data_IF_509256007954
#
_entry.id   IF_509256007954
#
_cell.length_a   1.000
_cell.length_b   1.000
_cell.length_c   1.000
_cell.angle_alpha   90.00
_cell.angle_beta   90.00
_cell.angle_gamma   90.00
#
_symmetry.space_group_name_H-M   'P 1'
#
loop_
_entity.id
_entity.type
_entity.pdbx_description
1 polymer ?
#
# COMPACT_ATOMS: atom_id res chain seq x y z
N UNK A 1 -8.90 -13.67 0.48
CA UNK A 1 -9.35 -13.02 -0.13
C UNK A 1 -8.63 -13.12 -1.34
N UNK A 2 -8.61 -12.51 -2.46
CA UNK A 2 -8.22 -11.98 -3.53
C UNK A 2 -8.31 -10.67 -3.54
N UNK A 3 -6.69 -9.75 -3.76
CA UNK A 3 -7.10 -8.27 -3.81
C UNK A 3 -7.77 -7.88 -5.09
N UNK A 4 -8.16 -8.19 -6.27
CA UNK A 4 -9.81 -7.84 -6.71
C UNK A 4 -10.70 -8.06 -6.47
N UNK A 5 -10.98 -8.47 -5.34
CA UNK A 5 -12.41 -8.85 -4.80
C UNK A 5 -12.63 -7.75 -3.67
N UNK A 6 -11.21 -6.73 -3.67
CA UNK A 6 -11.67 -5.83 -2.77
C UNK A 6 -12.03 -4.53 -3.52
N UNK A 7 -11.29 -4.73 -4.52
CA UNK A 7 -11.91 -3.31 -5.90
C UNK A 7 -13.22 -3.85 -6.41
N UNK A 8 -13.54 -4.93 -6.39
CA UNK A 8 -15.05 -5.24 -6.68
C UNK A 8 -16.33 -4.93 -5.89
N UNK A 9 -15.41 -4.41 -4.40
CA UNK A 9 -16.10 -4.23 -3.07
C UNK A 9 -16.88 -2.75 -3.32
N UNK A 10 -17.59 -2.13 -3.94
CA UNK A 10 -17.86 -0.12 -4.31
C UNK A 10 -17.89 0.45 -2.86
N UNK A 11 -18.28 -0.51 -1.74
CA UNK A 11 -18.73 0.01 -0.33
C UNK A 11 -17.10 0.52 0.13
N UNK A 12 -15.96 -0.19 -0.03
CA UNK A 12 -14.81 0.18 0.47
C UNK A 12 -14.13 1.60 -0.57
N UNK A 13 -14.69 1.89 -1.39
CA UNK A 13 -14.10 3.08 -2.06
C UNK A 13 -12.72 3.00 -2.53
N UNK A 14 -12.24 2.04 -2.89
CA UNK A 14 -11.23 2.16 -3.10
C UNK A 14 -10.66 1.98 -4.71
N UNK A 15 -9.46 2.39 -5.15
CA UNK A 15 -9.33 2.78 -6.17
C UNK A 15 -8.19 2.05 -6.62
N UNK A 16 -7.27 1.79 -7.95
CA UNK A 16 -6.45 1.23 -8.07
C UNK A 16 -5.58 2.17 -8.94
N UNK A 17 -4.37 2.39 -8.36
CA UNK A 17 -3.15 3.71 -9.37
C UNK A 17 -2.38 2.88 -9.47
N UNK A 18 -2.05 1.13 -9.41
CA UNK A 18 -1.00 0.55 -10.12
C UNK A 18 -1.28 -0.57 -9.60
N UNK A 19 -0.44 -1.59 -10.12
CA UNK A 19 -0.23 -3.12 -9.94
C UNK A 19 -1.45 -3.82 -10.26
N UNK A 20 -1.78 -4.23 -11.85
CA UNK A 20 -3.25 -4.40 -12.47
C UNK A 20 -2.68 -5.78 -12.43
N UNK A 21 -1.48 -6.43 -12.87
CA UNK A 21 -1.20 -7.63 -12.73
C UNK A 21 -0.68 -8.24 -11.32
N UNK A 22 -1.10 -7.81 -10.53
CA UNK A 22 -0.64 -8.80 -9.22
C UNK A 22 -1.87 -8.40 -8.54
N UNK A 23 -3.04 -8.25 -8.88
CA UNK A 23 -4.50 -7.94 -8.34
C UNK A 23 -4.58 -9.66 -7.64
N UNK A 24 -4.11 -11.23 -8.13
CA UNK A 24 -4.38 -12.54 -7.67
C UNK A 24 -4.14 -12.35 -6.40
N UNK A 25 -3.23 -11.51 -6.04
CA UNK A 25 -2.73 -12.12 -4.57
C UNK A 25 -3.59 -12.26 -3.40
N UNK A 26 -3.19 -12.82 -2.29
CA UNK A 26 -4.30 -13.48 -1.30
C UNK A 26 -3.69 -12.34 -0.58
N UNK A 27 -4.92 -11.98 0.27
CA UNK A 27 -4.71 -10.59 1.32
C UNK A 27 -5.73 -11.68 2.41
N UNK A 28 -4.74 -12.00 3.35
CA UNK A 28 -4.69 -12.32 4.98
C UNK A 28 -5.50 -11.51 5.94
N UNK A 29 -4.80 -10.26 5.74
CA UNK A 29 -5.15 -9.42 6.94
C UNK A 29 -5.17 -7.88 6.64
N UNK A 30 -5.38 -7.23 7.26
CA UNK A 30 -5.23 -5.57 7.48
C UNK A 30 -4.59 -4.91 8.24
N UNK A 31 -3.49 -4.45 7.85
CA UNK A 31 -3.04 -3.48 8.83
C UNK A 31 -2.41 -2.18 9.00
N UNK A 32 -3.41 -1.25 9.51
CA UNK A 32 -3.13 0.08 9.90
C UNK A 32 -2.21 0.77 10.41
N UNK A 33 -1.51 1.64 9.84
CA UNK A 33 0.15 2.11 9.86
C UNK A 33 0.28 3.22 9.87
N UNK A 34 1.13 4.25 10.44
CA UNK A 34 1.99 5.34 9.51
C UNK A 34 3.29 5.24 10.37
N UNK A 35 3.94 4.09 10.98
CA UNK A 35 5.10 3.74 11.63
C UNK A 35 6.17 4.01 10.05
N UNK A 36 6.86 4.89 10.24
CA UNK A 36 8.21 4.38 9.05
C UNK A 36 8.94 3.35 8.55
N UNK A 37 8.60 2.26 9.15
CA UNK A 37 9.06 1.25 9.32
C UNK A 37 8.27 0.40 10.37
N UNK A 38 7.27 -0.05 9.38
CA UNK A 38 6.23 -1.39 10.03
C UNK A 38 6.72 -2.63 10.15
N UNK A 39 7.82 -3.10 9.56
CA UNK A 39 8.33 -4.44 9.34
C UNK A 39 8.17 -5.45 10.59
N UNK A 40 8.71 -5.39 11.75
CA UNK A 40 8.41 -6.16 12.90
C UNK A 40 6.89 -6.16 12.76
N UNK A 41 5.72 -5.70 12.63
CA UNK A 41 4.44 -6.21 12.66
C UNK A 41 3.75 -6.99 11.00
N UNK A 42 4.87 -7.17 10.41
CA UNK A 42 4.35 -7.97 9.26
C UNK A 42 4.45 -9.29 9.10
N UNK A 43 3.68 -9.94 8.62
CA UNK A 43 3.77 -11.60 8.48
C UNK A 43 3.77 -11.65 6.99
N UNK A 44 3.54 -10.72 6.11
CA UNK A 44 3.20 -11.23 4.77
C UNK A 44 1.80 -11.14 4.83
N UNK A 45 1.17 -11.07 2.83
CA UNK A 45 -0.29 -11.30 2.85
C UNK A 45 -1.38 -10.05 3.12
N UNK A 46 -0.78 -8.86 4.24
CA UNK A 46 -1.49 -8.24 4.94
C UNK A 46 -1.87 -7.08 3.60
N UNK A 47 -3.38 -6.58 3.16
CA UNK A 47 -3.34 -4.92 2.94
C UNK A 47 -2.90 -4.12 4.01
N UNK A 48 -1.80 -3.71 3.76
CA UNK A 48 -1.40 -2.08 4.62
C UNK A 48 -2.31 -0.99 4.16
N UNK A 49 -2.47 0.09 5.37
CA UNK A 49 -3.53 1.12 4.97
C UNK A 49 -3.01 1.65 5.96
N UNK A 50 -2.77 3.32 5.46
CA UNK A 50 -1.79 4.80 5.87
C UNK A 50 -2.60 5.98 5.53
N UNK A 51 -2.46 6.82 6.51
CA UNK A 51 -2.85 7.96 6.45
C UNK A 51 -1.36 9.05 5.35
N UNK A 52 -0.32 8.57 5.72
CA UNK A 52 1.01 9.00 5.32
C UNK A 52 1.58 9.68 6.18
N UNK A 53 0.85 9.76 7.34
CA UNK A 53 1.65 10.49 8.18
C UNK A 53 3.49 10.51 8.42
N UNK A 54 3.74 9.35 8.00
CA UNK A 54 5.28 9.25 7.81
C UNK A 54 5.92 10.03 6.99
N UNK A 55 5.21 10.59 6.04
CA UNK A 55 6.01 11.07 4.81
C UNK A 55 6.55 12.53 5.10
N UNK A 56 7.32 13.25 5.12
CA UNK A 56 8.32 14.35 5.27
C UNK A 56 8.20 14.83 3.98
N UNK A 57 8.95 14.13 3.35
CA UNK A 57 9.18 14.74 1.35
C UNK A 57 8.71 13.37 0.51
N UNK A 58 9.64 13.72 -0.58
CA UNK A 58 9.33 12.48 -1.68
C UNK A 58 10.05 11.33 -1.38
N UNK A 59 11.38 11.78 -0.25
CA UNK A 59 12.58 10.71 -0.59
C UNK A 59 12.20 9.42 0.19
N UNK A 60 11.19 9.93 1.43
CA UNK A 60 10.49 8.98 2.42
C UNK A 60 10.04 7.75 1.46
N UNK A 61 9.38 7.61 0.61
CA UNK A 61 8.31 6.96 -0.39
C UNK A 61 9.03 5.73 -0.55
N UNK A 62 10.31 5.88 -1.50
CA UNK A 62 10.97 4.43 -1.79
C UNK A 62 11.27 3.45 -0.59
N UNK A 63 12.47 4.22 0.50
CA UNK A 63 12.74 3.07 1.75
C UNK A 63 10.97 2.74 2.01
N UNK A 64 10.19 3.15 1.81
CA UNK A 64 8.53 2.75 2.87
C UNK A 64 7.85 1.67 2.01
N UNK A 65 8.11 1.78 0.66
CA UNK A 65 7.41 1.04 -0.46
C UNK A 65 8.39 -0.26 -0.25
N UNK A 66 9.68 -0.21 -0.20
CA UNK A 66 10.94 -1.61 -0.29
C UNK A 66 10.59 -1.82 1.12
N UNK A 67 10.29 -1.56 2.57
CA UNK A 67 10.01 -2.30 3.22
C UNK A 67 8.70 -3.27 3.02
N UNK A 68 8.01 -2.51 2.75
CA UNK A 68 6.08 -3.11 2.39
C UNK A 68 6.86 -4.46 1.82
N UNK A 69 7.15 -4.06 0.51
CA UNK A 69 7.30 -5.24 -0.46
C UNK A 69 8.57 -6.23 0.00
N UNK A 70 9.49 -5.80 0.60
CA UNK A 70 10.28 -7.17 0.98
C UNK A 70 9.80 -7.90 2.03
N UNK A 71 8.09 -7.80 3.13
CA UNK A 71 7.86 -7.94 4.28
C UNK A 71 6.69 -8.79 3.11
N UNK A 72 6.32 -9.00 1.83
CA UNK A 72 5.16 -9.90 1.42
C UNK A 72 3.70 -9.05 1.30
N UNK A 73 4.03 -7.93 1.42
CA UNK A 73 2.36 -7.64 1.48
C UNK A 73 1.72 -7.77 0.17
N UNK A 74 0.51 -7.93 0.77
CA UNK A 74 -0.43 -7.86 -0.92
C UNK A 74 -0.57 -6.77 -1.30
N UNK A 75 -1.21 -5.68 -0.82
CA UNK A 75 -0.71 -3.83 -1.50
C UNK A 75 -0.83 -3.21 0.10
N UNK A 76 -0.80 -2.16 -1.09
CA UNK A 76 -0.67 -0.81 -0.31
C UNK A 76 -1.89 0.16 -0.50
N UNK A 77 -2.71 0.82 0.48
CA UNK A 77 -4.21 1.44 0.46
C UNK A 77 -3.86 3.08 1.03
N UNK A 78 -3.69 4.08 0.30
CA UNK A 78 -3.19 5.28 1.27
C UNK A 78 -4.22 6.15 0.83
N UNK A 79 -4.22 7.10 1.97
CA UNK A 79 -5.88 8.05 2.26
C UNK A 79 -5.32 9.09 1.72
N UNK A 80 -6.49 9.94 1.51
CA UNK A 80 -5.83 10.94 0.51
C UNK A 80 -5.86 12.60 1.85
N UNK A 81 -6.35 11.77 3.29
CA UNK A 81 -6.86 12.18 4.41
C UNK A 81 -5.53 13.72 4.84
N UNK A 82 -4.52 13.19 4.68
CA UNK A 82 -3.59 13.79 5.28
C UNK A 82 -2.58 14.98 4.39
N UNK A 83 -2.12 14.45 3.07
CA UNK A 83 -2.02 15.51 2.13
C UNK A 83 -2.74 15.52 0.98
N UNK A 84 -3.84 15.58 0.80
CA UNK A 84 -5.38 16.14 -0.27
C UNK A 84 -5.25 14.99 -1.67
N UNK A 85 -3.80 15.05 -1.76
CA UNK A 85 -3.70 13.42 -2.93
C UNK A 85 -2.60 12.60 -2.60
N UNK A 86 -2.52 11.58 -3.17
CA UNK A 86 -1.67 10.37 -3.24
C UNK A 86 -0.32 10.52 -4.33
N UNK A 87 0.66 11.19 -3.57
CA UNK A 87 1.69 11.83 -3.74
C UNK A 87 2.41 10.71 -5.20
N UNK A 88 3.09 11.38 -6.10
CA UNK A 88 3.13 10.81 -7.48
C UNK A 88 4.52 10.02 -6.98
N UNK A 89 6.00 10.14 -5.96
CA UNK A 89 6.45 9.64 -5.89
C UNK A 89 6.47 8.02 -5.52
N UNK A 90 5.29 7.92 -4.70
CA UNK A 90 4.59 6.74 -3.33
C UNK A 90 4.00 5.88 -4.71
N UNK A 91 3.25 6.68 -6.08
CA UNK A 91 3.01 5.75 -7.25
C UNK A 91 4.30 4.94 -7.90
N UNK A 92 4.97 5.60 -8.34
CA UNK A 92 6.13 5.61 -8.66
C UNK A 92 7.06 4.12 -8.11
N UNK A 93 7.29 4.54 -6.40
CA UNK A 93 7.44 3.38 -5.74
C UNK A 93 6.95 2.18 -5.63
N UNK A 94 5.41 1.97 -5.33
CA UNK A 94 4.77 0.81 -6.00
C UNK A 94 4.94 0.40 -7.15
N UNK A 95 4.98 0.90 -7.98
CA UNK A 95 5.49 0.42 -9.64
C UNK A 95 6.81 -0.23 -9.98
N UNK A 96 7.26 0.43 -9.18
CA UNK A 96 9.45 -0.01 -9.30
C UNK A 96 9.47 -1.35 -8.44
N UNK A 97 8.33 -1.77 -7.44
CA UNK A 97 8.43 -2.80 -6.83
C UNK A 97 7.28 -3.63 -6.79
N UNK A 98 6.58 -3.81 -7.49
CA UNK A 98 5.23 -4.58 -8.40
C UNK A 98 4.72 -4.39 -6.78
N UNK A 99 4.36 -3.35 -6.20
CA UNK A 99 3.42 -3.30 -5.34
C UNK A 99 1.80 -2.96 -5.59
N UNK A 100 0.53 -3.51 -5.42
CA UNK A 100 -0.41 -2.81 -5.92
C UNK A 100 -0.55 -1.62 -4.44
N UNK A 101 -1.03 -0.19 -5.19
CA UNK A 101 -1.65 1.00 -4.67
C UNK A 101 -2.62 1.05 -4.96
#
# INVERSE_FOLDING_TARGET
MRLRALLETDALGLRLLGGEDELDRTVRGVMTTDLRDPSRYLSGGELVLTGLAWRRDAADSEPFVRILAGAGVAGLAAGEAELGDIPADLVEACLHHRLPL
#
